data_IF_188718729830
#
_entry.id   IF_188718729830
#
_cell.length_a   1.000
_cell.length_b   1.000
_cell.length_c   1.000
_cell.angle_alpha   90.00
_cell.angle_beta   90.00
_cell.angle_gamma   90.00
#
_symmetry.space_group_name_H-M   'P 1'
#
loop_
_entity.id
_entity.type
_entity.pdbx_description
1 polymer ?
#
# COMPACT_ATOMS: atom_id res chain seq x y z
N UNK A 1 1.44 -31.34 -67.72
CA UNK A 1 0.42 -30.27 -66.43
C UNK A 1 1.68 -30.44 -65.39
N UNK A 2 2.18 -28.99 -64.75
CA UNK A 2 3.21 -28.77 -64.20
C UNK A 2 2.88 -29.34 -62.22
N UNK A 3 3.43 -29.65 -61.51
CA UNK A 3 3.05 -29.84 -59.98
C UNK A 3 4.21 -28.26 -59.35
N UNK A 4 3.24 -27.79 -58.79
CA UNK A 4 3.03 -26.53 -57.87
C UNK A 4 3.86 -26.55 -56.53
N UNK A 5 5.34 -26.33 -56.96
CA UNK A 5 6.29 -26.47 -55.62
C UNK A 5 5.92 -25.08 -54.89
N UNK A 6 5.78 -24.97 -53.14
CA UNK A 6 5.44 -23.86 -52.40
C UNK A 6 6.78 -23.44 -52.17
N UNK A 7 6.21 -22.13 -52.43
CA UNK A 7 7.35 -20.79 -52.28
C UNK A 7 7.55 -20.14 -51.07
N UNK A 8 9.26 -20.62 -51.00
CA UNK A 8 9.22 -19.81 -49.71
C UNK A 8 9.11 -18.47 -49.24
N UNK A 9 8.99 -17.85 -48.53
CA UNK A 9 9.54 -16.60 -47.94
C UNK A 9 11.13 -16.41 -47.70
N UNK A 10 11.62 -14.93 -48.36
CA UNK A 10 13.12 -14.94 -48.34
C UNK A 10 12.51 -13.02 -47.89
N UNK A 11 12.93 -12.88 -46.25
CA UNK A 11 13.48 -11.79 -45.42
C UNK A 11 13.16 -10.73 -45.45
N UNK A 12 13.28 -9.59 -45.08
CA UNK A 12 12.67 -8.43 -44.38
C UNK A 12 11.88 -8.11 -42.90
N UNK A 13 12.10 -8.02 -42.34
CA UNK A 13 13.24 -7.21 -41.55
C UNK A 13 14.15 -7.39 -40.41
N UNK A 14 15.32 -7.10 -40.22
CA UNK A 14 15.68 -7.23 -38.67
C UNK A 14 15.51 -5.66 -38.16
N UNK A 15 14.83 -5.95 -37.29
CA UNK A 15 15.07 -4.70 -36.12
C UNK A 15 15.58 -5.42 -34.70
N UNK A 16 16.98 -6.16 -34.79
CA UNK A 16 18.02 -6.53 -33.58
C UNK A 16 17.44 -4.59 -33.07
N UNK A 17 17.04 -5.31 -31.92
CA UNK A 17 16.90 -4.01 -31.36
C UNK A 17 17.48 -4.12 -29.76
N UNK A 18 19.06 -4.31 -29.72
CA UNK A 18 19.74 -4.75 -28.53
C UNK A 18 19.54 -3.77 -27.30
N UNK A 19 18.00 -3.91 -26.73
CA UNK A 19 17.82 -4.08 -25.56
C UNK A 19 17.73 -5.13 -24.62
N UNK A 20 18.73 -5.13 -23.42
CA UNK A 20 18.85 -5.98 -22.88
C UNK A 20 17.05 -6.80 -22.48
N UNK A 21 16.78 -7.78 -22.26
CA UNK A 21 15.84 -8.37 -21.81
C UNK A 21 15.13 -7.92 -20.07
N UNK A 22 14.16 -7.61 -20.35
CA UNK A 22 13.65 -6.73 -19.43
C UNK A 22 13.98 -7.36 -18.11
N UNK A 23 15.05 -7.01 -17.52
CA UNK A 23 15.36 -7.47 -16.35
C UNK A 23 14.15 -8.44 -15.23
N UNK A 24 14.36 -9.62 -15.15
CA UNK A 24 13.59 -10.44 -14.86
C UNK A 24 13.64 -10.75 -13.10
N UNK A 25 12.59 -10.99 -12.46
CA UNK A 25 12.55 -10.76 -11.15
C UNK A 25 13.38 -11.46 -10.31
N UNK A 26 14.06 -12.90 -11.07
CA UNK A 26 14.75 -13.36 -10.88
C UNK A 26 16.06 -13.04 -10.70
N UNK A 27 16.49 -12.31 -11.96
CA UNK A 27 17.59 -11.53 -12.30
C UNK A 27 18.09 -10.43 -10.92
N UNK A 28 17.12 -9.72 -10.98
CA UNK A 28 17.16 -8.48 -10.14
C UNK A 28 17.58 -8.80 -8.81
N UNK A 29 16.36 -10.31 -8.05
CA UNK A 29 17.28 -11.24 -6.96
C UNK A 29 18.53 -11.81 -6.72
N UNK A 30 19.15 -12.11 -8.13
CA UNK A 30 20.18 -12.49 -7.96
C UNK A 30 21.45 -11.56 -7.56
N UNK A 31 21.12 -10.51 -7.97
CA UNK A 31 21.90 -8.94 -7.70
C UNK A 31 21.17 -8.52 -6.15
N UNK A 32 19.91 -8.83 -5.86
CA UNK A 32 19.55 -7.47 -4.73
C UNK A 32 19.94 -8.16 -3.20
N UNK A 33 19.54 -9.79 -3.90
CA UNK A 33 19.03 -11.01 -2.50
C UNK A 33 19.13 -12.33 -2.59
N UNK A 34 20.84 -12.76 -3.00
CA UNK A 34 20.97 -13.75 -3.56
C UNK A 34 20.50 -14.77 -3.09
N UNK A 35 20.32 -15.02 -1.51
CA UNK A 35 20.25 -15.58 -0.43
C UNK A 35 18.23 -16.42 -0.64
N UNK A 36 17.49 -15.03 -1.04
CA UNK A 36 15.91 -15.10 -0.83
C UNK A 36 15.69 -16.06 -1.93
N UNK A 37 16.59 -15.28 -3.67
CA UNK A 37 16.58 -16.41 -4.41
C UNK A 37 16.70 -17.65 -4.45
N UNK A 38 17.41 -18.39 -3.32
CA UNK A 38 17.04 -19.53 -3.40
C UNK A 38 16.34 -20.25 -2.77
N UNK A 39 16.05 -19.41 -1.39
CA UNK A 39 15.03 -20.25 -0.83
C UNK A 39 13.90 -19.97 -1.71
N UNK A 40 13.62 -18.92 -2.53
CA UNK A 40 12.29 -19.00 -3.12
C UNK A 40 12.19 -19.54 -4.24
N UNK A 41 13.65 -20.03 -4.95
CA UNK A 41 13.45 -21.66 -5.85
C UNK A 41 12.85 -22.85 -5.31
N UNK A 42 13.66 -22.84 -3.62
CA UNK A 42 13.44 -23.88 -3.01
C UNK A 42 11.96 -24.15 -2.66
N UNK A 43 11.32 -23.22 -2.62
CA UNK A 43 9.71 -22.86 -1.93
C UNK A 43 9.08 -22.53 -3.41
N UNK A 44 9.42 -23.24 -4.99
CA UNK A 44 8.75 -23.33 -6.25
C UNK A 44 8.05 -21.89 -5.94
N UNK A 45 8.21 -20.57 -5.73
CA UNK A 45 7.50 -19.38 -5.89
C UNK A 45 8.05 -18.16 -6.80
N UNK A 46 9.19 -18.77 -7.57
CA UNK A 46 10.14 -17.97 -8.54
C UNK A 46 9.47 -17.35 -9.76
N UNK A 47 8.52 -18.17 -9.92
CA UNK A 47 7.88 -18.08 -11.48
C UNK A 47 7.12 -17.29 -10.92
N UNK A 48 6.23 -16.96 -9.92
CA UNK A 48 4.96 -16.28 -10.17
C UNK A 48 5.76 -14.76 -8.86
N UNK A 49 6.57 -14.55 -9.22
CA UNK A 49 7.33 -13.06 -8.37
C UNK A 49 7.44 -12.29 -10.44
N UNK A 50 6.66 -10.77 -10.13
CA UNK A 50 6.74 -9.81 -11.13
C UNK A 50 7.79 -9.35 -10.60
N UNK A 51 8.87 -8.20 -11.43
CA UNK A 51 9.37 -7.03 -11.20
C UNK A 51 8.66 -5.99 -10.69
N UNK A 52 8.72 -4.96 -9.56
CA UNK A 52 7.83 -4.11 -9.77
C UNK A 52 8.26 -2.83 -10.74
N UNK A 53 7.22 -2.12 -11.77
CA UNK A 53 8.17 -1.12 -12.49
C UNK A 53 7.03 0.18 -11.83
N UNK A 54 7.74 0.76 -11.38
CA UNK A 54 7.38 1.96 -10.79
C UNK A 54 6.82 3.09 -11.66
N UNK A 55 7.47 3.01 -12.77
CA UNK A 55 7.07 3.79 -14.05
C UNK A 55 7.64 5.35 -13.88
N UNK A 56 6.67 6.05 -15.09
CA UNK A 56 7.52 7.62 -15.23
C UNK A 56 7.47 7.94 -13.85
N UNK A 57 6.34 7.69 -12.49
CA UNK A 57 6.07 8.00 -11.34
C UNK A 57 7.32 8.12 -10.43
N UNK A 58 8.06 7.31 -10.93
CA UNK A 58 9.51 7.68 -10.18
C UNK A 58 10.42 8.87 -10.63
N UNK A 59 10.34 9.20 -11.40
CA UNK A 59 10.94 10.80 -11.87
C UNK A 59 10.45 11.46 -11.15
N UNK A 60 9.37 11.62 -11.08
CA UNK A 60 8.28 12.94 -9.98
C UNK A 60 8.50 13.15 -8.79
N UNK A 61 9.06 11.74 -8.00
CA UNK A 61 9.46 11.89 -6.56
C UNK A 61 11.04 11.61 -6.80
N UNK A 62 11.74 12.12 -7.52
CA UNK A 62 13.00 12.21 -7.80
C UNK A 62 13.86 13.17 -6.27
N UNK A 63 13.15 14.62 -6.41
CA UNK A 63 13.59 15.80 -6.03
C UNK A 63 13.10 15.65 -4.15
N UNK A 64 11.95 14.61 -4.08
CA UNK A 64 11.71 14.33 -2.90
C UNK A 64 12.50 12.83 -1.89
N UNK A 65 13.01 12.67 -3.00
CA UNK A 65 14.14 11.42 -2.53
C UNK A 65 15.64 12.53 -2.12
N UNK A 66 15.99 13.05 -2.90
CA UNK A 66 16.83 14.17 -2.59
C UNK A 66 16.44 14.74 -1.14
N UNK A 67 15.83 15.72 -0.94
CA UNK A 67 15.00 16.15 -0.16
C UNK A 67 15.15 15.56 1.48
N UNK A 68 13.90 14.40 1.44
CA UNK A 68 14.27 13.38 2.45
C UNK A 68 16.09 13.06 2.95
N UNK A 69 16.96 12.65 1.59
CA UNK A 69 18.05 12.72 1.98
C UNK A 69 18.76 13.23 2.57
N UNK A 70 18.99 14.99 1.98
CA UNK A 70 19.71 15.75 2.60
C UNK A 70 19.05 15.95 4.22
N UNK A 71 17.84 15.83 4.43
CA UNK A 71 17.03 16.14 5.77
C UNK A 71 17.77 14.97 6.85
N UNK A 72 17.71 13.75 6.71
CA UNK A 72 17.96 12.45 7.27
C UNK A 72 19.46 12.26 7.25
N UNK A 73 20.37 12.88 6.37
CA UNK A 73 22.20 12.68 6.76
C UNK A 73 22.42 13.67 7.26
N UNK A 74 21.83 15.31 7.65
CA UNK A 74 21.84 16.07 8.86
C UNK A 74 22.15 15.96 9.97
N UNK A 75 21.56 14.09 10.38
CA UNK A 75 21.88 14.16 11.52
C UNK A 75 23.03 13.19 11.86
N UNK A 76 23.79 13.48 12.33
CA UNK A 76 25.56 12.92 12.41
C UNK A 76 25.78 11.51 12.83
N UNK A 77 24.67 10.76 13.82
CA UNK A 77 24.44 9.78 14.28
C UNK A 77 24.22 8.45 13.55
N UNK A 78 23.44 9.03 12.42
CA UNK A 78 22.82 8.02 11.03
C UNK A 78 23.86 7.57 10.56
N UNK A 79 24.26 8.72 10.11
CA UNK A 79 25.41 8.45 8.78
C UNK A 79 26.97 7.33 9.61
N UNK A 80 26.41 6.55 10.80
CA UNK A 80 27.60 5.84 11.45
C UNK A 80 27.02 4.61 11.32
N UNK A 81 25.81 4.86 11.53
CA UNK A 81 24.70 3.31 11.13
C UNK A 81 24.38 2.82 10.27
N UNK A 82 24.77 3.74 8.97
CA UNK A 82 24.88 3.26 7.44
C UNK A 82 25.88 2.05 7.28
N UNK A 83 26.84 2.21 8.04
CA UNK A 83 27.57 0.95 7.52
C UNK A 83 27.72 -0.18 8.28
N UNK A 84 26.63 -0.71 9.27
CA UNK A 84 26.70 -1.92 9.99
C UNK A 84 26.00 -2.76 8.94
N UNK A 85 24.95 -2.62 7.68
CA UNK A 85 24.44 -3.06 7.29
C UNK A 85 22.82 -3.55 7.80
N UNK A 86 22.15 -4.20 7.08
CA UNK A 86 20.93 -4.89 7.65
C UNK A 86 21.39 -5.86 8.93
N UNK A 87 21.09 -5.87 9.86
CA UNK A 87 21.20 -6.96 10.88
C UNK A 87 20.99 -8.32 10.36
N UNK A 88 22.25 -9.18 10.90
CA UNK A 88 21.85 -10.09 9.88
C UNK A 88 21.12 -11.07 10.71
N UNK A 89 20.14 -12.07 9.59
CA UNK A 89 19.22 -12.94 9.77
C UNK A 89 19.46 -13.94 10.69
N UNK A 90 18.22 -13.72 11.72
CA UNK A 90 18.30 -14.35 13.45
C UNK A 90 18.32 -15.78 12.90
N UNK A 91 19.15 -16.57 12.72
CA UNK A 91 19.23 -18.24 12.30
C UNK A 91 18.03 -18.98 11.34
N UNK A 92 17.73 -19.90 11.46
CA UNK A 92 17.02 -20.79 10.02
C UNK A 92 15.88 -19.90 10.41
N UNK A 93 15.74 -20.05 11.85
CA UNK A 93 13.80 -20.33 11.69
C UNK A 93 13.21 -18.82 11.55
N UNK A 94 13.62 -17.35 11.92
CA UNK A 94 13.64 -16.43 11.33
C UNK A 94 12.95 -16.51 10.16
N UNK A 95 13.83 -16.65 8.90
CA UNK A 95 13.83 -17.19 7.60
C UNK A 95 12.16 -17.43 7.04
N UNK A 96 12.05 -19.03 7.63
CA UNK A 96 11.18 -19.38 7.66
C UNK A 96 9.56 -19.00 7.64
N UNK A 97 9.68 -17.85 8.91
CA UNK A 97 8.67 -16.97 9.53
C UNK A 97 8.06 -15.74 7.98
N UNK A 98 9.48 -15.31 7.55
CA UNK A 98 9.19 -14.12 6.27
C UNK A 98 8.72 -14.92 5.16
N UNK A 99 9.03 -16.41 4.65
CA UNK A 99 8.55 -16.71 3.60
C UNK A 99 6.72 -17.04 3.81
N UNK A 100 6.71 -17.40 5.43
CA UNK A 100 5.72 -18.09 5.55
C UNK A 100 4.79 -16.12 5.64
N UNK A 101 5.19 -15.61 6.09
CA UNK A 101 4.48 -14.33 5.96
C UNK A 101 4.21 -13.67 4.31
N UNK A 102 5.33 -14.03 3.50
CA UNK A 102 5.28 -13.85 1.84
C UNK A 102 4.08 -14.73 1.55
N UNK A 103 4.16 -15.89 1.81
CA UNK A 103 3.21 -16.91 1.14
C UNK A 103 1.58 -16.84 1.56
N UNK A 104 1.56 -15.88 2.91
CA UNK A 104 0.25 -15.25 3.41
C UNK A 104 -0.39 -14.23 2.29
N UNK A 105 0.65 -13.46 2.48
CA UNK A 105 0.27 -12.16 1.53
C UNK A 105 0.12 -12.73 0.05
N UNK A 106 0.46 -13.45 -0.60
CA UNK A 106 0.37 -14.42 -2.17
C UNK A 106 -0.82 -14.72 -2.62
N UNK A 107 -1.48 -15.80 -0.75
CA UNK A 107 -3.18 -16.35 -0.65
C UNK A 107 -3.66 -15.43 -0.89
N UNK A 108 -3.83 -13.86 -0.30
CA UNK A 108 -4.34 -12.89 -1.00
C UNK A 108 -4.48 -12.29 -1.98
N UNK A 109 -3.18 -11.88 -2.90
CA UNK A 109 -3.39 -11.52 -3.96
C UNK A 109 -4.18 -12.32 -4.82
N UNK A 110 -3.50 -13.81 -4.68
CA UNK A 110 -4.85 -14.88 -5.26
C UNK A 110 -5.96 -14.57 -5.09
N UNK A 111 -6.59 -14.36 -4.19
CA UNK A 111 -7.82 -14.65 -3.65
C UNK A 111 -8.45 -13.34 -3.90
N UNK A 112 -7.53 -11.89 -4.12
CA UNK A 112 -8.13 -11.09 -4.77
C UNK A 112 -8.70 -11.10 -6.05
N UNK A 113 -7.70 -11.70 -6.82
CA UNK A 113 -7.34 -11.70 -8.55
C UNK A 113 -8.77 -12.98 -9.27
N UNK A 114 -8.92 -13.88 -8.39
CA UNK A 114 -9.79 -14.90 -8.46
C UNK A 114 -11.06 -14.44 -8.87
N UNK A 115 -11.94 -14.72 -9.94
CA UNK A 115 -13.34 -14.79 -10.36
C UNK A 115 -14.05 -14.32 -9.21
N UNK A 116 -14.32 -13.68 -8.59
CA UNK A 116 -15.90 -14.21 -7.26
C UNK A 116 -17.25 -14.46 -8.01
N UNK A 117 -17.73 -15.64 -7.66
CA UNK A 117 -18.59 -16.61 -8.67
C UNK A 117 -19.99 -16.10 -7.83
N UNK A 118 -20.58 -15.78 -9.18
CA UNK A 118 -22.19 -15.02 -8.62
C UNK A 118 -22.01 -13.77 -7.96
N UNK A 119 -21.40 -12.74 -9.15
CA UNK A 119 -21.84 -11.38 -9.52
C UNK A 119 -22.62 -11.31 -10.73
N UNK A 120 -23.42 -11.02 -10.62
CA UNK A 120 -24.43 -10.83 -12.47
C UNK A 120 -24.12 -9.39 -12.63
N UNK A 121 -23.54 -8.17 -11.63
CA UNK A 121 -23.27 -7.17 -12.30
C UNK A 121 -21.33 -7.26 -12.60
N UNK A 122 -21.13 -7.21 -13.59
CA UNK A 122 -19.32 -7.12 -14.15
C UNK A 122 -18.39 -6.30 -13.15
N UNK A 123 -18.85 -6.19 -11.86
CA UNK A 123 -17.67 -5.67 -10.93
C UNK A 123 -16.20 -5.76 -11.22
N UNK A 124 -15.49 -4.94 -11.72
CA UNK A 124 -14.33 -5.50 -11.95
C UNK A 124 -13.78 -6.32 -11.50
N UNK A 125 -12.63 -7.07 -12.07
CA UNK A 125 -11.46 -7.48 -11.39
C UNK A 125 -10.48 -6.26 -10.66
N UNK A 126 -10.02 -6.20 -9.31
CA UNK A 126 -9.25 -5.85 -9.33
C UNK A 126 -7.71 -6.23 -9.02
N UNK A 127 -6.99 -6.27 -9.92
CA UNK A 127 -6.38 -6.96 -9.88
C UNK A 127 -5.17 -6.29 -8.62
N UNK A 128 -4.27 -7.14 -8.05
CA UNK A 128 -3.73 -6.96 -7.07
C UNK A 128 -1.86 -6.27 -7.61
N UNK A 129 -1.66 -5.11 -7.81
CA UNK A 129 -0.37 -5.08 -8.31
C UNK A 129 0.83 -5.71 -7.02
N UNK A 130 1.50 -6.25 -7.42
CA UNK A 130 2.66 -6.59 -6.54
C UNK A 130 4.17 -7.05 -6.98
N UNK A 131 5.00 -6.93 -6.69
CA UNK A 131 6.98 -7.44 -6.90
C UNK A 131 7.22 -7.04 -6.00
N UNK A 132 8.48 -7.82 -6.63
CA UNK A 132 10.11 -7.32 -6.09
C UNK A 132 10.28 -5.71 -6.66
N UNK A 133 10.23 -4.72 -5.68
CA UNK A 133 10.91 -3.95 -5.25
C UNK A 133 12.44 -3.39 -5.18
N UNK A 134 13.48 -3.14 -6.56
CA UNK A 134 14.99 -3.35 -6.21
C UNK A 134 15.09 -1.71 -5.57
N UNK A 135 14.90 -0.81 -5.56
CA UNK A 135 14.75 0.27 -4.64
C UNK A 135 14.75 0.12 -3.02
N UNK A 136 14.20 -0.82 -2.53
CA UNK A 136 13.81 -1.37 -1.45
C UNK A 136 14.03 -2.41 -0.72
N UNK A 137 14.83 -3.14 -1.65
CA UNK A 137 14.84 -4.61 -1.25
C UNK A 137 14.09 -5.39 -0.90
N UNK A 138 12.68 -4.78 -1.44
CA UNK A 138 11.29 -5.68 -0.66
C UNK A 138 10.27 -5.71 -1.44
N UNK A 139 9.34 -6.72 -1.11
CA UNK A 139 7.89 -6.71 -1.94
C UNK A 139 7.39 -5.71 -1.66
N UNK A 140 6.58 -5.35 -2.76
CA UNK A 140 5.76 -3.92 -2.68
C UNK A 140 3.83 -4.83 -2.70
N UNK A 141 3.18 -4.42 -2.21
CA UNK A 141 1.88 -5.42 -2.50
C UNK A 141 0.49 -4.16 -2.92
N UNK A 142 -0.42 -3.36 -3.48
CA UNK A 142 -1.10 -3.03 -3.79
C UNK A 142 -2.76 -3.06 -3.82
N UNK A 143 -3.28 -3.54 -2.77
CA UNK A 143 -4.75 -3.71 -3.00
C UNK A 143 -5.41 -2.49 -3.20
N UNK A 144 -5.56 -1.71 -4.48
CA UNK A 144 -6.41 -0.81 -4.29
C UNK A 144 -8.07 -0.68 -3.83
N UNK A 145 -8.54 -2.12 -4.20
CA UNK A 145 -10.09 -2.56 -3.68
C UNK A 145 -9.92 -2.55 -1.97
N UNK A 146 -8.91 -2.24 -1.54
CA UNK A 146 -8.48 -2.81 -0.29
C UNK A 146 -7.88 -1.85 0.62
N UNK A 147 -7.83 -0.02 -0.47
CA UNK A 147 -7.24 0.58 0.39
C UNK A 147 -6.07 0.24 0.98
N UNK A 148 -5.12 -0.61 0.13
CA UNK A 148 -3.78 -0.78 1.39
C UNK A 148 -3.07 -0.83 0.03
N UNK A 149 -1.48 -0.50 0.47
CA UNK A 149 -0.09 -0.76 0.34
C UNK A 149 0.38 -1.18 1.19
N UNK A 150 1.05 -2.73 0.78
CA UNK A 150 1.89 -3.11 1.96
C UNK A 150 3.54 -3.03 1.66
N UNK A 151 4.60 -3.54 2.61
CA UNK A 151 5.72 -3.72 1.97
C UNK A 151 5.71 -4.74 3.32
N UNK A 152 6.57 -5.75 2.70
CA UNK A 152 7.07 -7.09 3.12
C UNK A 152 8.56 -7.21 2.81
N UNK A 153 9.93 -7.51 3.84
CA UNK A 153 11.20 -7.05 4.04
C UNK A 153 11.53 -8.70 4.03
N UNK A 154 11.46 -10.08 3.11
CA UNK A 154 11.76 -11.40 3.87
C UNK A 154 12.90 -11.53 4.03
N UNK A 155 14.42 -11.16 3.71
CA UNK A 155 15.57 -11.44 4.72
C UNK A 155 15.71 -10.71 5.79
N UNK A 156 15.46 -9.29 5.97
CA UNK A 156 15.75 -8.65 6.86
C UNK A 156 14.48 -8.17 8.00
N UNK A 157 13.04 -8.29 7.46
CA UNK A 157 12.07 -7.73 8.77
C UNK A 157 11.52 -9.55 8.90
N UNK A 158 11.16 -9.04 10.17
CA UNK A 158 10.32 -9.76 10.90
C UNK A 158 8.48 -8.83 11.32
N UNK A 159 8.60 -8.66 10.21
CA UNK A 159 6.88 -7.72 10.08
C UNK A 159 6.66 -7.12 8.86
N UNK A 160 5.06 -7.23 8.20
CA UNK A 160 4.65 -6.80 7.15
C UNK A 160 4.08 -5.05 7.73
N UNK A 161 4.13 -4.39 7.09
CA UNK A 161 4.23 -2.45 6.84
C UNK A 161 2.84 -2.38 5.94
N UNK A 162 1.89 -1.76 6.70
CA UNK A 162 0.69 -1.27 5.94
C UNK A 162 1.05 0.25 5.78
N UNK A 163 0.05 0.76 4.90
CA UNK A 163 -0.28 2.10 4.27
C UNK A 163 -1.46 2.32 3.63
N UNK A 164 -2.13 3.35 4.23
CA UNK A 164 -3.68 3.60 3.84
C UNK A 164 -3.28 4.59 2.32
N UNK A 165 -4.31 4.25 1.28
CA UNK A 165 -4.06 5.17 0.17
C UNK A 165 -5.25 6.36 0.52
N UNK A 166 -4.43 7.45 -0.15
CA UNK A 166 -5.57 8.75 -0.06
C UNK A 166 -5.92 9.30 -1.48
N UNK A 167 -7.13 9.64 -1.45
CA UNK A 167 -7.23 10.56 -2.49
C UNK A 167 -7.41 12.25 -2.14
N UNK A 168 -6.99 12.76 -3.47
CA UNK A 168 -7.28 12.39 -4.75
C UNK A 168 -5.58 11.86 -5.35
N UNK A 169 -4.68 11.56 -4.58
CA UNK A 169 -3.84 11.16 -5.43
C UNK A 169 -3.59 10.27 -6.40
N UNK A 170 -2.73 9.87 -6.83
CA UNK A 170 -2.61 8.19 -8.31
C UNK A 170 -1.94 7.55 -6.92
N UNK A 171 -2.39 5.81 -7.42
CA UNK A 171 -1.72 4.74 -6.65
C UNK A 171 -0.71 5.13 -6.83
N UNK A 172 -0.11 5.53 -8.19
CA UNK A 172 0.85 4.89 -8.78
C UNK A 172 2.06 6.19 -8.06
N UNK A 173 1.70 7.50 -8.08
CA UNK A 173 2.10 8.64 -7.21
C UNK A 173 2.29 8.48 -5.62
N UNK A 174 1.33 7.52 -5.49
CA UNK A 174 1.80 7.24 -3.87
C UNK A 174 2.54 5.84 -3.26
N UNK A 175 2.80 5.06 -4.71
CA UNK A 175 3.81 4.33 -4.58
C UNK A 175 4.89 4.53 -5.03
N UNK A 176 5.40 5.34 -5.65
CA UNK A 176 6.67 6.00 -5.99
C UNK A 176 7.08 7.44 -4.82
N UNK A 177 5.87 7.77 -4.12
CA UNK A 177 6.51 8.74 -3.15
C UNK A 177 6.90 7.40 -1.97
N UNK A 178 6.39 6.81 -1.28
CA UNK A 178 6.47 5.81 -0.83
C UNK A 178 7.98 4.55 -0.99
N UNK A 179 8.32 4.58 -2.30
CA UNK A 179 9.90 4.10 -3.01
C UNK A 179 10.62 5.13 -2.45
N UNK A 180 10.45 6.28 -3.22
CA UNK A 180 11.37 7.27 -2.83
C UNK A 180 11.49 7.88 -1.13
N UNK A 181 10.63 8.14 -0.16
CA UNK A 181 11.38 8.25 0.70
C UNK A 181 11.68 6.70 1.68
N UNK A 182 11.35 5.36 1.45
CA UNK A 182 11.64 4.38 1.99
C UNK A 182 12.97 4.04 1.73
N UNK A 183 13.37 4.39 0.56
CA UNK A 183 15.23 3.36 -0.27
C UNK A 183 16.08 4.85 0.38
N UNK A 184 15.65 5.93 1.25
CA UNK A 184 16.58 7.11 1.52
C UNK A 184 17.66 6.17 2.80
N UNK A 185 19.24 6.37 2.18
CA UNK A 185 19.67 5.68 3.36
C UNK A 185 19.90 6.06 4.45
N UNK A 186 20.34 5.36 5.80
CA UNK A 186 19.52 6.13 7.17
C UNK A 186 18.74 6.19 7.13
N UNK A 187 17.35 6.19 7.23
CA UNK A 187 15.76 6.15 7.35
C UNK A 187 16.28 4.19 7.95
N UNK A 188 15.47 4.20 9.25
CA UNK A 188 15.18 3.10 9.77
C UNK A 188 13.56 2.81 10.25
N UNK A 189 13.56 1.81 11.09
CA UNK A 189 11.81 1.48 11.25
C UNK A 189 11.30 1.81 11.98
N UNK A 190 12.26 2.65 13.22
CA UNK A 190 11.69 3.56 14.36
C UNK A 190 11.23 5.24 13.85
N UNK A 191 12.34 5.09 12.56
CA UNK A 191 11.42 6.81 11.86
C UNK A 191 10.10 6.43 11.50
N UNK A 192 9.72 5.26 10.83
CA UNK A 192 8.24 5.24 10.44
C UNK A 192 7.39 4.60 11.29
N UNK A 193 7.80 4.43 12.73
CA UNK A 193 7.11 3.82 14.08
C UNK A 193 6.38 5.25 15.08
N UNK A 194 7.72 5.84 14.95
CA UNK A 194 7.58 7.61 15.82
C UNK A 194 7.09 8.65 14.90
N UNK A 195 6.53 9.01 14.04
CA UNK A 195 6.62 9.37 12.98
C UNK A 195 7.57 10.72 12.50
N UNK A 196 8.47 10.43 12.47
CA UNK A 196 9.88 10.82 12.14
C UNK A 196 9.86 12.40 12.02
N UNK A 197 10.01 13.39 13.34
CA UNK A 197 9.47 14.86 13.20
C UNK A 197 10.65 15.69 12.46
N UNK A 198 11.67 14.40 11.48
CA UNK A 198 12.93 15.57 11.07
C UNK A 198 12.47 16.55 10.19
N UNK A 199 11.48 15.66 9.21
CA UNK A 199 11.21 16.17 7.99
C UNK A 199 10.61 17.71 8.87
N UNK A 200 9.54 17.61 9.65
CA UNK A 200 8.92 19.05 10.26
C UNK A 200 9.49 20.00 10.95
N UNK A 201 10.70 19.61 11.28
CA UNK A 201 11.93 20.45 12.18
C UNK A 201 13.33 21.18 10.74
N UNK A 202 13.10 20.24 9.94
CA UNK A 202 14.23 20.96 8.77
C UNK A 202 13.92 22.17 8.30
N UNK A 203 15.01 22.39 8.14
CA UNK A 203 15.09 24.65 7.47
C UNK A 203 14.94 23.94 6.02
N UNK A 204 14.01 23.75 5.47
CA UNK A 204 13.90 23.51 3.93
C UNK A 204 13.63 25.15 3.76
N UNK A 205 14.61 25.24 2.30
CA UNK A 205 13.98 26.31 1.57
C UNK A 205 12.51 27.13 1.01
N UNK A 206 12.28 27.86 0.11
CA UNK A 206 10.98 27.81 -0.07
C UNK A 206 10.83 26.93 -1.48
N UNK A 207 11.92 26.67 -1.79
CA UNK A 207 11.99 25.72 -3.88
C UNK A 207 11.30 24.30 -2.82
N UNK A 208 12.43 24.18 -1.97
CA UNK A 208 12.25 22.55 -1.50
C UNK A 208 10.43 22.36 -0.86
N UNK A 209 10.36 23.55 -0.15
CA UNK A 209 8.59 23.16 0.84
C UNK A 209 8.00 23.04 -0.78
N UNK A 210 7.55 24.12 -1.81
CA UNK A 210 6.98 23.68 -2.91
C UNK A 210 7.55 22.62 -3.66
N UNK A 211 8.37 21.80 -3.77
CA UNK A 211 8.52 20.81 -4.50
C UNK A 211 7.83 19.86 -3.31
N UNK A 212 8.07 19.73 -2.37
CA UNK A 212 7.39 18.69 -0.78
C UNK A 212 5.73 18.88 -0.86
N UNK A 213 5.11 19.88 -1.09
CA UNK A 213 3.55 20.07 -1.45
C UNK A 213 3.37 19.43 -3.04
N UNK A 214 3.99 19.39 -4.09
CA UNK A 214 3.58 19.31 -5.27
C UNK A 214 3.52 17.65 -4.70
N UNK A 215 4.62 17.00 -4.13
CA UNK A 215 4.52 15.53 -3.77
C UNK A 215 3.53 15.08 -2.47
N UNK A 216 2.38 15.90 -2.31
CA UNK A 216 1.32 15.90 -1.58
C UNK A 216 1.84 15.82 0.19
N UNK A 217 3.36 16.41 0.45
CA UNK A 217 3.39 16.71 1.47
C UNK A 217 3.25 18.04 1.97
N UNK A 218 3.06 18.01 3.54
CA UNK A 218 2.90 19.27 4.45
C UNK A 218 3.60 19.07 5.45
N UNK A 219 4.68 20.60 5.38
CA UNK A 219 5.13 20.74 6.77
C UNK A 219 4.99 19.86 7.95
N UNK A 220 3.79 19.98 8.54
CA UNK A 220 2.99 19.80 9.71
C UNK A 220 3.31 18.11 9.54
N UNK A 221 3.50 17.23 8.81
CA UNK A 221 3.86 16.12 8.76
C UNK A 221 5.31 15.31 9.19
N UNK A 222 4.85 13.90 10.16
CA UNK A 222 6.37 13.40 10.06
C UNK A 222 6.63 12.45 8.81
N UNK A 223 7.58 11.51 9.07
CA UNK A 223 7.81 10.48 7.92
C UNK A 223 6.11 9.72 7.78
N UNK A 224 5.75 9.11 8.99
CA UNK A 224 4.50 7.97 8.90
C UNK A 224 3.34 8.71 7.80
N UNK A 225 3.32 10.01 8.71
CA UNK A 225 2.03 10.54 8.53
C UNK A 225 1.96 11.77 6.73
N UNK A 226 3.40 11.20 6.26
CA UNK A 226 3.57 11.99 5.13
C UNK A 226 3.09 10.37 3.75
N UNK A 227 3.61 9.29 4.33
CA UNK A 227 3.45 8.15 3.68
C UNK A 227 2.04 6.93 4.40
N UNK A 228 1.08 7.87 5.18
CA UNK A 228 -0.32 7.47 5.44
C UNK A 228 0.07 5.77 5.98
N UNK A 229 1.07 5.61 7.31
CA UNK A 229 1.63 4.08 7.51
C UNK A 229 0.28 4.39 8.43
N UNK A 230 0.05 3.16 8.59
CA UNK A 230 -1.18 2.68 9.21
C UNK A 230 -0.92 1.50 10.38
N UNK A 231 -0.08 0.51 9.89
CA UNK A 231 -0.03 -0.70 10.68
C UNK A 231 1.21 -1.53 10.51
N UNK A 232 2.21 -2.00 11.40
CA UNK A 232 2.75 -3.06 11.32
C UNK A 232 3.10 -3.95 11.75
N UNK A 233 2.52 -5.40 11.33
CA UNK A 233 1.88 -6.90 12.00
C UNK A 233 3.12 -7.42 11.77
N UNK A 234 3.76 -7.92 13.02
CA UNK A 234 4.69 -8.72 13.68
C UNK A 234 4.96 -9.83 13.53
N UNK A 235 5.37 -10.83 12.99
CA UNK A 235 5.53 -12.18 12.65
C UNK A 235 6.57 -12.79 13.52
N UNK A 236 6.63 -12.55 14.93
CA UNK A 236 7.57 -13.28 15.75
C UNK A 236 7.24 -14.63 15.81
N UNK A 237 8.92 -15.16 15.82
CA UNK A 237 8.62 -16.60 16.57
C UNK A 237 8.11 -16.99 18.02
N UNK A 238 7.95 -16.66 18.67
CA UNK A 238 6.98 -15.73 19.71
C UNK A 238 5.53 -16.14 19.70
N UNK A 239 4.55 -15.72 18.26
CA UNK A 239 3.56 -15.83 18.32
C UNK A 239 3.11 -17.05 17.30
N UNK A 240 1.76 -16.93 17.69
CA UNK A 240 1.65 -18.09 16.86
C UNK A 240 1.60 -17.71 14.54
N UNK A 241 1.56 -18.78 14.58
CA UNK A 241 1.53 -18.27 13.20
C UNK A 241 0.55 -18.07 12.34
N UNK A 242 -0.77 -18.57 13.24
CA UNK A 242 -2.25 -18.56 12.77
C UNK A 242 -2.75 -16.87 12.91
N UNK A 243 -1.99 -16.29 14.40
CA UNK A 243 -2.93 -15.39 14.87
C UNK A 243 -2.09 -13.79 14.08
N UNK A 244 -0.48 -13.98 13.18
CA UNK A 244 -0.31 -12.88 12.46
C UNK A 244 -0.98 -12.66 11.31
N UNK A 245 -1.26 -14.28 10.66
CA UNK A 245 -2.04 -14.64 9.40
C UNK A 245 -3.43 -13.61 8.87
N UNK A 246 -3.88 -13.66 10.41
CA UNK A 246 -5.11 -13.41 10.62
C UNK A 246 -5.30 -11.90 10.62
N UNK A 247 -4.47 -11.48 11.69
CA UNK A 247 -4.06 -10.02 12.08
C UNK A 247 -3.92 -9.21 10.33
N UNK A 248 -3.14 -9.91 9.30
CA UNK A 248 -2.70 -9.71 7.66
C UNK A 248 -3.91 -9.05 7.19
N UNK A 249 -5.02 -10.81 7.36
CA UNK A 249 -5.90 -10.99 6.44
C UNK A 249 -6.91 -9.75 7.31
N UNK A 250 -6.85 -9.41 8.36
CA UNK A 250 -7.83 -8.41 9.23
C UNK A 250 -7.50 -6.94 8.64
N UNK A 251 -6.57 -6.66 8.35
CA UNK A 251 -5.97 -5.53 8.43
C UNK A 251 -6.24 -5.15 6.68
N UNK A 252 -5.93 -5.80 5.96
CA UNK A 252 -6.82 -5.90 4.29
C UNK A 252 -8.16 -5.92 4.13
N UNK A 253 -9.18 -6.43 4.93
CA UNK A 253 -9.76 -6.51 5.00
C UNK A 253 -10.88 -5.08 5.74
N UNK A 254 -10.73 -4.68 6.47
CA UNK A 254 -10.68 -3.72 7.43
C UNK A 254 -10.70 -2.61 6.09
N UNK A 255 -9.18 -2.31 5.87
CA UNK A 255 -8.94 -1.58 4.57
C UNK A 255 -10.40 -1.36 3.80
N UNK A 256 -10.37 -2.65 2.95
CA UNK A 256 -11.52 -2.68 2.16
C UNK A 256 -13.21 -2.26 2.48
N UNK A 257 -13.03 -2.11 4.21
CA UNK A 257 -14.55 -1.05 4.71
C UNK A 257 -14.28 -0.12 4.62
N UNK A 258 -13.07 -0.05 5.14
CA UNK A 258 -12.78 2.04 5.51
C UNK A 258 -13.07 2.43 4.03
N UNK A 259 -12.37 1.63 3.54
CA UNK A 259 -12.11 2.79 1.66
C UNK A 259 -13.61 2.36 1.16
N UNK A 260 -14.22 2.01 1.05
CA UNK A 260 -15.28 2.12 0.74
C UNK A 260 -16.83 3.23 1.32
N UNK A 261 -16.76 3.21 2.58
CA UNK A 261 -17.00 3.95 3.22
C UNK A 261 -16.14 5.45 2.62
N UNK A 262 -15.05 5.85 2.66
CA UNK A 262 -14.37 6.98 2.38
C UNK A 262 -15.06 7.23 0.85
N UNK A 263 -15.04 6.45 -0.56
CA UNK A 263 -15.52 6.51 -1.65
C UNK A 263 -16.73 6.75 -1.84
N UNK A 264 -17.75 6.12 -1.09
CA UNK A 264 -19.29 6.41 -0.68
C UNK A 264 -19.70 8.11 0.18
N UNK A 265 -18.80 8.73 0.79
CA UNK A 265 -19.24 9.75 1.56
C UNK A 265 -18.35 10.74 1.02
N UNK A 266 -17.06 10.59 0.56
CA UNK A 266 -15.78 11.54 0.09
C UNK A 266 -16.58 12.11 -1.30
N UNK A 267 -17.50 11.48 -2.10
CA UNK A 267 -17.90 11.55 -3.63
C UNK A 267 -19.20 12.84 -3.59
N UNK A 268 -19.35 13.46 -2.21
CA UNK A 268 -20.34 14.31 -1.79
C UNK A 268 -20.73 15.53 -2.50
N UNK A 269 -20.04 15.68 -3.53
CA UNK A 269 -20.38 17.02 -3.95
C UNK A 269 -21.58 17.31 -4.79
N UNK A 270 -22.43 18.30 -4.51
CA UNK A 270 -23.80 18.61 -4.42
C UNK A 270 -24.29 18.09 -5.60
N UNK A 271 -25.33 17.63 -6.26
CA UNK A 271 -25.91 17.81 -6.98
C UNK A 271 -27.73 16.89 -6.70
N UNK A 272 -28.00 18.20 -6.41
CA UNK A 272 -30.41 17.67 -6.14
C UNK A 272 -30.24 17.64 -7.80
N UNK A 273 -31.51 16.75 -7.76
CA UNK A 273 -31.76 15.87 -8.67
C UNK A 273 -33.02 15.11 -8.40
N UNK A 274 -33.66 14.96 -7.69
CA UNK A 274 -35.31 14.80 -7.91
C UNK A 274 -35.98 14.07 -9.22
N UNK A 275 -36.52 13.07 -9.23
CA UNK A 275 -37.21 12.42 -10.99
C UNK A 275 -37.84 11.39 -10.91
N UNK A 276 -38.82 11.27 -10.16
CA UNK A 276 -40.08 11.00 -9.46
C UNK A 276 -40.60 10.33 -10.80
N UNK A 277 -41.42 9.32 -11.03
CA UNK A 277 -42.43 8.87 -12.35
C UNK A 277 -43.29 8.89 -12.01
N UNK A 278 -44.54 9.60 -12.80
CA UNK A 278 -45.70 10.57 -12.28
C UNK A 278 -46.68 9.47 -12.60
N UNK A 279 -47.81 9.27 -11.54
CA UNK A 279 -49.23 8.81 -11.74
C UNK A 279 -49.80 9.29 -10.74
N UNK A 280 -51.00 9.62 -11.68
CA UNK A 280 -52.28 11.10 -11.08
C UNK A 280 -53.22 11.27 -9.71
N UNK A 281 -53.70 12.16 -9.40
CA UNK A 281 -54.69 12.46 -9.16
C UNK A 281 -55.10 13.50 -7.86
N UNK A 282 -56.03 14.49 -8.16
CA UNK A 282 -56.48 15.44 -7.75
C UNK A 282 -57.19 14.83 -6.32
N UNK A 283 -57.67 16.06 -5.26
CA UNK A 283 -57.86 17.70 -5.56
C UNK A 283 -57.92 18.26 -3.78
N UNK A 284 -58.22 19.08 -3.82
CA UNK A 284 -58.92 20.40 -3.07
C UNK A 284 -57.99 20.84 -1.26
N UNK A 285 -57.84 21.77 -0.91
CA UNK A 285 -57.88 22.65 0.00
C UNK A 285 -57.18 22.95 1.55
N UNK A 286 -57.22 24.14 1.40
CA UNK A 286 -56.85 25.25 2.84
C UNK A 286 -55.47 25.56 3.25
N UNK A 287 -55.28 26.85 2.78
CA UNK A 287 -54.74 27.67 3.99
C UNK A 287 -53.77 27.21 5.42
N UNK A 288 -52.33 27.85 5.64
CA UNK A 288 -51.62 28.41 6.56
C UNK A 288 -51.61 28.53 8.01
N UNK A 289 -50.62 28.44 8.96
CA UNK A 289 -49.14 28.92 8.68
C UNK A 289 -48.54 28.21 9.82
N UNK A 290 -47.27 28.93 10.45
CA UNK A 290 -45.90 28.81 10.20
C UNK A 290 -44.51 27.94 10.89
N UNK A 291 -44.07 27.68 10.96
CA UNK A 291 -42.56 27.60 11.62
C UNK A 291 -42.53 26.28 12.52
N UNK A 292 -41.94 25.43 12.40
CA UNK A 292 -41.20 24.62 13.57
C UNK A 292 -39.54 24.22 13.09
N UNK A 293 -38.45 24.26 14.11
CA UNK A 293 -36.92 23.69 14.04
C UNK A 293 -36.97 22.36 13.84
N UNK A 294 -35.68 22.00 13.33
CA UNK A 294 -35.33 20.38 12.69
C UNK A 294 -34.77 19.69 14.37
N UNK A 295 -35.41 18.73 14.49
CA UNK A 295 -35.40 18.54 16.00
C UNK A 295 -33.65 17.96 16.03
N UNK A 296 -33.11 17.88 17.21
CA UNK A 296 -32.25 17.05 17.42
C UNK A 296 -31.81 15.55 17.89
N UNK A 297 -31.42 14.66 16.91
CA UNK A 297 -31.61 13.15 16.62
C UNK A 297 -30.20 13.00 17.72
N UNK A 298 -30.54 12.61 18.64
CA UNK A 298 -29.56 12.11 19.63
C UNK A 298 -29.39 10.24 18.98
N UNK A 299 -27.99 9.95 19.44
CA UNK A 299 -27.96 8.60 18.96
C UNK A 299 -28.45 7.43 20.41
N UNK A 300 -29.02 6.80 19.76
CA UNK A 300 -29.76 6.07 21.20
C UNK A 300 -29.13 5.16 22.25
N UNK A 301 -29.00 5.01 23.38
CA UNK A 301 -28.38 4.87 24.29
C UNK A 301 -28.11 3.60 24.62
N UNK A 302 -28.33 2.45 23.50
CA UNK A 302 -27.70 1.31 23.27
C UNK A 302 -26.30 1.14 22.57
N UNK A 303 -26.03 2.09 21.53
CA UNK A 303 -24.65 2.85 21.37
C UNK A 303 -23.90 2.85 22.42
N UNK A 304 -24.19 4.07 23.15
CA UNK A 304 -23.26 4.48 24.24
C UNK A 304 -22.77 3.39 25.07
N UNK A 305 -24.05 2.61 25.54
CA UNK A 305 -23.50 1.41 25.95
C UNK A 305 -22.67 0.20 25.72
N UNK A 306 -22.79 0.15 24.04
CA UNK A 306 -21.99 -1.13 23.84
C UNK A 306 -20.13 -0.92 23.70
N UNK A 307 -20.08 1.29 23.31
CA UNK A 307 -18.96 1.29 23.08
C UNK A 307 -18.16 1.48 24.55
N UNK A 308 -18.97 1.95 26.04
CA UNK A 308 -18.31 1.89 27.35
C UNK A 308 -17.92 0.63 27.76
N UNK A 309 -18.59 -0.68 27.05
CA UNK A 309 -17.76 -2.14 27.21
C UNK A 309 -16.27 -2.20 26.94
N UNK A 310 -16.29 -1.80 25.53
CA UNK A 310 -14.75 -1.49 24.75
C UNK A 310 -14.12 -1.43 25.84
N UNK A 311 -14.29 0.33 26.10
CA UNK A 311 -13.00 1.09 26.18
C UNK A 311 -12.59 0.46 27.82
N UNK A 312 -13.49 -0.36 28.63
CA UNK A 312 -13.15 -0.56 30.25
C UNK A 312 -12.44 -2.19 29.75
N UNK A 313 -12.08 -2.58 28.84
CA UNK A 313 -11.59 -4.89 28.33
C UNK A 313 -10.07 -4.09 27.95
N UNK A 314 -9.27 -2.86 27.58
CA UNK A 314 -8.28 -2.35 27.33
C UNK A 314 -6.84 -1.44 28.80
N UNK A 315 -8.10 -1.47 29.69
CA UNK A 315 -7.23 -0.95 30.78
C UNK A 315 -7.04 -1.78 32.13
N UNK A 316 -6.24 -2.83 32.24
CA UNK A 316 -5.78 -2.99 33.13
C UNK A 316 -4.91 -4.87 32.64
N UNK A 317 -3.25 -4.32 32.60
CA UNK A 317 -2.08 -5.50 32.88
C UNK A 317 -1.08 -5.03 32.94
N UNK A 318 -0.66 -3.77 33.45
CA UNK A 318 0.81 -3.33 33.67
C UNK A 318 0.62 -3.21 35.56
N UNK A 319 2.07 -3.78 36.16
CA UNK A 319 2.24 -3.80 37.74
C UNK A 319 1.69 -5.09 38.21
N UNK A 320 2.58 -6.24 38.53
CA UNK A 320 3.96 -6.40 38.93
C UNK A 320 5.16 -7.22 38.31
#
# INVERSE_FOLDING_TARGET
MAGRRPRRPRHGCSSDGDGDPPATAAAALAEDAPVLLEILRDEEMLDEIPLLDLGPAAENFSALKDIVHEVFASVPERAQQDQQGPPAARGKDSRAYSIAALKCLLERVRAYSQPRGNRVDGASRSPVSWGWCRELHSFLFVFEAANRIILERPEYGMASYFFEMEEPMSVSDQVARLVSCMSVPGINRGDLLEDSQLLRQAQLSPEQVQQLQRCGFSVDKGLASLLNFCERVTHDHKMDADEWKEKISRHILRGAYMGRIHKTYGSGSGAGGGGETPLAARSDGVSLVPNEEPADIKPSEELLRSLHVHIKSESMDTLD
#
